data_IF_511771548902
#
_entry.id   IF_511771548902
#
_cell.length_a   1.000
_cell.length_b   1.000
_cell.length_c   1.000
_cell.angle_alpha   90.00
_cell.angle_beta   90.00
_cell.angle_gamma   90.00
#
_symmetry.space_group_name_H-M   'P 1'
#
loop_
_entity.id
_entity.type
_entity.pdbx_description
1 polymer ?
#
# COMPACT_ATOMS: atom_id res chain seq x y z
N UNK A 1 -13.95 20.74 -0.35
CA UNK A 1 -15.10 19.65 -0.28
C UNK A 1 -13.77 18.99 -1.38
N UNK A 2 -14.23 17.45 -0.88
CA UNK A 2 -13.06 16.81 -1.72
C UNK A 2 -13.82 16.04 -2.83
N UNK A 3 -13.13 16.11 -3.77
CA UNK A 3 -12.94 15.32 -4.81
C UNK A 3 -12.45 14.04 -5.48
N UNK A 4 -11.46 13.90 -5.10
CA UNK A 4 -10.87 12.83 -5.90
C UNK A 4 -10.46 12.01 -4.36
N UNK A 5 -10.54 10.72 -4.15
CA UNK A 5 -9.52 9.11 -3.27
C UNK A 5 -8.67 9.06 -4.25
N UNK A 6 -7.30 9.00 -3.70
CA UNK A 6 -6.54 8.07 -4.06
C UNK A 6 -5.94 6.89 -3.35
N UNK A 7 -5.64 6.39 -3.92
CA UNK A 7 -5.60 4.92 -3.33
C UNK A 7 -4.08 4.29 -3.06
N UNK A 8 -2.99 3.92 -2.04
CA UNK A 8 -2.21 2.78 -2.29
C UNK A 8 -3.02 1.65 -3.04
N UNK A 9 -1.69 0.44 -3.00
CA UNK A 9 -2.37 -0.57 -3.97
C UNK A 9 -2.23 -1.80 -2.46
N UNK A 10 -0.87 -1.87 -2.15
CA UNK A 10 -0.03 -2.94 -1.43
C UNK A 10 -1.00 -3.19 -0.18
N UNK A 11 -1.32 -4.18 0.98
CA UNK A 11 -1.47 -4.00 2.00
C UNK A 11 -2.98 -2.80 2.63
N UNK A 12 -3.03 -2.30 1.44
CA UNK A 12 -4.69 -1.38 1.50
C UNK A 12 -5.57 -2.11 0.35
N UNK A 13 -5.29 -2.30 -0.49
CA UNK A 13 -6.70 -2.88 -1.46
C UNK A 13 -6.19 -4.21 -1.68
N UNK A 14 -4.65 -4.57 -1.49
CA UNK A 14 -4.62 -6.34 -1.82
C UNK A 14 -4.02 -6.45 -0.58
N UNK A 15 -3.85 -8.00 0.13
CA UNK A 15 -3.48 -8.51 0.91
C UNK A 15 -2.05 -9.26 0.49
N UNK A 16 -1.35 -8.57 -0.25
CA UNK A 16 0.15 -8.58 -0.69
C UNK A 16 1.02 -8.67 0.73
N UNK A 17 1.52 -8.60 1.60
CA UNK A 17 1.72 -8.42 2.25
C UNK A 17 1.79 -9.44 3.51
N UNK A 18 0.49 -10.10 3.42
CA UNK A 18 0.67 -11.15 4.45
C UNK A 18 1.25 -12.19 3.65
N UNK A 19 1.31 -12.14 1.99
CA UNK A 19 1.78 -13.34 1.02
C UNK A 19 3.30 -13.25 1.04
N UNK A 20 3.61 -12.14 1.05
CA UNK A 20 5.27 -11.45 1.09
C UNK A 20 5.73 -12.07 2.27
N UNK A 21 5.51 -11.79 3.41
CA UNK A 21 5.86 -12.37 4.98
C UNK A 21 5.95 -13.68 4.60
N UNK A 22 4.93 -14.48 4.12
CA UNK A 22 5.38 -16.11 3.92
C UNK A 22 6.45 -16.13 3.29
N UNK A 23 6.55 -15.69 2.22
CA UNK A 23 7.21 -15.82 1.55
C UNK A 23 8.68 -15.89 2.14
N UNK A 24 9.14 -15.15 2.81
CA UNK A 24 10.38 -14.97 3.62
C UNK A 24 10.40 -15.67 4.72
N UNK A 25 9.48 -15.93 5.15
CA UNK A 25 9.42 -17.09 6.65
C UNK A 25 10.06 -18.57 5.94
N UNK A 26 9.22 -19.17 4.96
CA UNK A 26 9.51 -20.06 3.89
C UNK A 26 10.75 -20.01 3.43
N UNK A 27 10.97 -19.37 2.88
CA UNK A 27 12.63 -19.31 2.55
C UNK A 27 13.43 -19.43 3.02
N UNK A 28 13.53 -18.60 4.55
CA UNK A 28 14.51 -19.09 5.57
C UNK A 28 14.20 -20.58 6.37
N UNK A 29 13.08 -20.93 6.49
CA UNK A 29 13.00 -22.46 6.93
C UNK A 29 13.68 -23.53 6.14
N UNK A 30 13.48 -23.17 4.46
CA UNK A 30 14.03 -23.61 3.59
C UNK A 30 16.22 -24.43 3.79
N UNK A 31 16.50 -22.92 4.57
CA UNK A 31 17.82 -23.15 4.86
C UNK A 31 17.86 -23.40 6.38
N UNK A 32 16.34 -23.80 7.14
CA UNK A 32 16.65 -24.54 8.76
C UNK A 32 17.04 -22.92 9.68
N UNK A 33 16.24 -21.84 8.95
CA UNK A 33 16.60 -20.82 9.54
C UNK A 33 15.24 -20.37 10.09
N UNK A 34 14.68 -19.26 11.09
CA UNK A 34 13.68 -19.50 11.85
C UNK A 34 13.58 -17.71 11.60
N UNK A 35 12.39 -17.33 10.70
CA UNK A 35 12.59 -15.59 10.37
C UNK A 35 10.88 -15.36 11.24
N UNK A 36 11.23 -14.86 12.38
CA UNK A 36 9.75 -14.71 13.40
C UNK A 36 9.39 -13.56 13.17
N UNK A 37 7.88 -13.30 13.12
CA UNK A 37 7.55 -12.31 12.96
C UNK A 37 8.15 -10.77 13.19
N UNK A 38 8.73 -11.04 14.85
CA UNK A 38 9.18 -9.95 15.35
C UNK A 38 10.70 -9.64 14.08
N UNK A 39 11.07 -10.40 13.86
CA UNK A 39 12.07 -10.11 13.04
C UNK A 39 11.94 -9.62 11.82
N UNK A 40 10.38 -10.34 10.96
CA UNK A 40 9.90 -9.54 9.65
C UNK A 40 9.59 -8.46 10.07
N UNK A 41 8.89 -7.30 11.17
CA UNK A 41 8.83 -6.26 11.21
C UNK A 41 9.60 -5.43 11.28
N UNK A 42 10.90 -5.63 11.26
CA UNK A 42 11.95 -5.08 11.07
C UNK A 42 11.78 -4.70 9.25
N UNK A 43 11.36 -5.23 8.56
CA UNK A 43 11.54 -5.55 7.45
C UNK A 43 10.42 -4.47 6.70
N UNK A 44 9.18 -4.24 7.41
CA UNK A 44 8.07 -3.65 7.08
C UNK A 44 8.68 -2.15 6.68
N UNK A 45 7.79 -1.55 5.22
CA UNK A 45 8.50 -0.44 4.86
C UNK A 45 9.97 -0.26 4.46
N UNK A 46 10.99 -1.07 4.39
CA UNK A 46 12.26 -0.83 3.96
C UNK A 46 11.92 -1.93 2.86
N UNK A 47 13.01 -1.59 1.93
CA UNK A 47 13.49 -1.47 0.47
C UNK A 47 14.43 -3.33 0.70
N UNK A 48 13.70 -3.94 -0.25
CA UNK A 48 14.72 -5.56 -0.54
C UNK A 48 16.28 -5.48 -0.19
N UNK A 49 16.79 -4.87 -0.57
CA UNK A 49 17.97 -4.59 -0.33
C UNK A 49 18.80 -4.26 1.23
N UNK A 50 18.31 -3.98 1.16
CA UNK A 50 18.53 -3.51 3.04
C UNK A 50 17.86 -4.48 4.23
N UNK A 51 16.98 -4.84 3.51
CA UNK A 51 16.18 -6.08 4.35
C UNK A 51 16.70 -7.35 4.46
N UNK A 52 17.65 -7.77 2.89
CA UNK A 52 18.12 -8.76 2.69
C UNK A 52 19.75 -8.20 4.26
N UNK A 53 20.32 -7.26 3.98
CA UNK A 53 21.22 -6.70 4.67
C UNK A 53 20.71 -7.24 6.17
N UNK A 54 19.89 -6.71 6.40
CA UNK A 54 19.81 -6.90 7.73
C UNK A 54 19.70 -8.67 8.40
N UNK A 55 18.76 -9.39 7.41
CA UNK A 55 18.90 -10.70 7.46
C UNK A 55 19.97 -11.69 7.83
N UNK A 56 20.56 -11.03 6.46
CA UNK A 56 22.04 -11.51 6.69
C UNK A 56 22.86 -11.24 8.00
N UNK A 57 22.73 -10.35 8.35
CA UNK A 57 23.84 -9.96 10.22
C UNK A 57 22.71 -10.47 11.00
N UNK A 58 21.64 -10.68 10.87
CA UNK A 58 20.54 -11.59 11.87
C UNK A 58 21.52 -12.90 12.29
N UNK A 59 21.34 -13.43 11.16
CA UNK A 59 22.05 -14.73 11.07
C UNK A 59 23.34 -14.99 10.50
N UNK A 60 24.23 -13.99 11.09
CA UNK A 60 26.18 -14.02 11.10
C UNK A 60 26.04 -14.67 9.89
N UNK A 61 25.58 -14.32 8.53
CA UNK A 61 25.98 -14.64 7.56
C UNK A 61 26.15 -16.27 7.14
N UNK A 62 25.45 -17.04 7.66
CA UNK A 62 25.12 -18.29 8.25
C UNK A 62 23.77 -18.41 6.31
N UNK A 63 23.33 -17.57 5.86
CA UNK A 63 22.57 -17.81 5.32
C UNK A 63 22.94 -17.42 3.71
N UNK A 64 22.82 -18.95 2.86
CA UNK A 64 23.04 -18.02 1.77
C UNK A 64 21.97 -17.40 0.60
N UNK A 65 22.29 -16.28 0.21
CA UNK A 65 21.39 -14.73 -0.03
C UNK A 65 20.52 -15.19 -1.35
N UNK A 66 21.30 -16.05 -2.01
CA UNK A 66 21.13 -16.33 -3.20
C UNK A 66 20.04 -17.38 -3.43
N UNK A 67 20.32 -18.76 -2.67
CA UNK A 67 19.03 -19.32 -2.72
C UNK A 67 18.09 -19.15 -2.15
N UNK A 68 18.22 -18.15 -1.22
CA UNK A 68 17.34 -17.38 -0.24
C UNK A 68 16.24 -16.59 -1.40
N UNK A 69 16.48 -15.75 -1.98
CA UNK A 69 15.81 -14.98 -2.97
C UNK A 69 15.27 -15.77 -4.23
N UNK A 70 16.06 -16.69 -4.34
CA UNK A 70 14.95 -17.95 -5.28
C UNK A 70 14.00 -18.40 -4.88
N UNK A 71 14.05 -18.67 -3.67
CA UNK A 71 13.23 -19.52 -2.95
C UNK A 71 12.10 -19.02 -2.53
N UNK A 72 11.75 -17.28 -1.62
CA UNK A 72 11.23 -16.64 -1.41
C UNK A 72 10.56 -16.25 -2.83
N UNK A 73 10.96 -15.81 -3.95
CA UNK A 73 10.60 -15.39 -4.95
C UNK A 73 9.67 -16.53 -5.62
N UNK A 74 10.22 -17.58 -5.76
CA UNK A 74 9.34 -18.28 -6.50
C UNK A 74 8.10 -18.89 -5.46
N UNK A 75 8.24 -18.91 -4.20
CA UNK A 75 7.22 -19.35 -3.55
C UNK A 75 6.03 -17.71 -3.22
N UNK A 76 6.26 -16.43 -3.13
CA UNK A 76 5.65 -15.62 -3.93
C UNK A 76 4.83 -16.03 -4.44
N UNK A 77 5.29 -15.76 -6.10
CA UNK A 77 4.68 -16.11 -6.96
C UNK A 77 3.63 -17.34 -7.15
N UNK A 78 4.09 -18.76 -6.50
CA UNK A 78 3.36 -19.60 -6.59
C UNK A 78 2.06 -18.99 -5.48
N UNK A 79 1.95 -18.49 -4.33
CA UNK A 79 1.17 -18.03 -3.24
C UNK A 79 0.36 -17.01 -4.31
N UNK A 80 0.65 -15.77 -5.19
CA UNK A 80 0.55 -14.95 -5.76
C UNK A 80 -0.79 -15.85 -6.96
N UNK A 81 -0.11 -17.02 -7.72
CA UNK A 81 -1.15 -17.72 -8.70
C UNK A 81 -2.38 -18.50 -8.25
N UNK A 82 -2.40 -18.51 -6.49
CA UNK A 82 -3.39 -18.98 -5.82
C UNK A 82 -4.38 -17.70 -5.69
N UNK A 83 -4.26 -16.52 -5.88
CA UNK A 83 -5.05 -15.45 -5.83
C UNK A 83 -4.65 -14.42 -4.83
N UNK A 84 -4.92 -13.13 -4.98
CA UNK A 84 -4.69 -12.44 -3.94
C UNK A 84 -5.96 -11.60 -3.80
N UNK A 85 -6.45 -11.85 -2.35
CA UNK A 85 -8.01 -11.27 -1.85
C UNK A 85 -7.94 -9.61 -1.97
N UNK A 86 -9.19 -9.13 -2.12
CA UNK A 86 -9.45 -8.04 -1.81
C UNK A 86 -8.97 -7.59 -0.56
N UNK A 87 -8.91 -6.14 0.35
CA UNK A 87 -9.06 -6.45 1.40
C UNK A 87 -10.32 -6.05 2.27
N UNK A 88 -10.93 -6.00 3.18
CA UNK A 88 -12.31 -6.17 3.65
C UNK A 88 -12.82 -4.96 3.36
N UNK A 89 -13.71 -4.44 2.71
CA UNK A 89 -14.25 -3.58 2.49
C UNK A 89 -14.38 -2.36 1.24
N UNK A 90 -13.42 -2.95 0.44
CA UNK A 90 -12.48 -2.67 -0.79
C UNK A 90 -14.12 -2.49 -2.13
N UNK A 91 -14.83 -3.32 -2.27
CA UNK A 91 -15.47 -3.11 -3.61
C UNK A 91 -17.23 -2.13 -2.72
N UNK A 92 -17.18 -2.35 -1.36
CA UNK A 92 -18.45 -1.33 -0.49
C UNK A 92 -18.07 0.26 -1.26
N UNK A 93 -16.55 0.38 -1.00
CA UNK A 93 -16.19 1.60 -0.52
C UNK A 93 -15.99 2.13 -1.87
N UNK A 94 -15.11 1.16 -2.55
CA UNK A 94 -14.85 1.62 -4.63
C UNK A 94 -16.85 2.37 -4.79
N UNK A 95 -17.59 1.44 -4.67
CA UNK A 95 -18.87 1.77 -5.42
C UNK A 95 -19.39 2.67 -4.63
N UNK A 96 -19.09 3.06 -3.54
CA UNK A 96 -19.57 4.29 -2.41
C UNK A 96 -18.93 5.38 -3.25
N UNK A 97 -18.23 5.83 -3.96
CA UNK A 97 -16.77 6.64 -4.22
C UNK A 97 -17.33 7.12 -5.75
N UNK A 98 -17.77 6.00 -6.38
CA UNK A 98 -18.34 6.29 -7.97
C UNK A 98 -19.81 7.15 -7.86
N UNK A 99 -20.30 5.99 -7.21
CA UNK A 99 -21.65 6.86 -6.67
C UNK A 99 -21.67 8.43 -6.07
N UNK A 100 -21.25 8.76 -5.65
CA UNK A 100 -20.97 10.10 -5.17
C UNK A 100 -19.80 11.11 -6.43
N UNK A 101 -19.76 10.59 -7.59
CA UNK A 101 -18.94 11.23 -8.57
C UNK A 101 -17.51 11.45 -8.26
N UNK A 102 -17.14 10.86 -7.29
CA UNK A 102 -15.93 11.14 -6.83
C UNK A 102 -14.60 10.83 -7.58
N UNK A 103 -13.69 11.10 -7.95
CA UNK A 103 -12.52 10.96 -9.61
C UNK A 103 -11.57 9.63 -8.22
N UNK A 104 -11.40 8.84 -8.69
CA UNK A 104 -10.80 7.52 -8.17
C UNK A 104 -8.34 7.95 -8.37
N UNK A 105 -7.58 8.24 -8.39
CA UNK A 105 -6.62 7.43 -8.44
C UNK A 105 -5.86 6.40 -7.74
N UNK A 106 -5.13 5.05 -8.79
CA UNK A 106 -4.35 4.60 -8.03
C UNK A 106 -3.03 5.04 -7.93
N UNK A 107 -2.07 4.71 -6.91
CA UNK A 107 -0.75 5.81 -6.38
C UNK A 107 -0.04 4.46 -5.59
N UNK A 108 0.63 3.37 -6.59
CA UNK A 108 1.62 2.63 -5.19
C UNK A 108 2.78 2.75 -5.50
N UNK A 109 3.61 2.22 -5.05
CA UNK A 109 5.29 2.01 -5.22
C UNK A 109 5.56 0.70 -6.06
N UNK A 110 4.48 -0.17 -6.43
CA UNK A 110 4.85 -1.54 -7.42
C UNK A 110 4.85 -1.42 -8.69
N UNK A 111 5.61 -1.79 -9.30
CA UNK A 111 5.65 -1.98 -11.22
C UNK A 111 4.35 -2.38 -11.38
N UNK A 112 4.29 -1.49 -12.59
CA UNK A 112 3.21 -1.72 -13.79
C UNK A 112 2.92 -3.23 -13.81
N UNK A 113 3.51 -4.00 -14.18
CA UNK A 113 3.39 -5.27 -14.60
C UNK A 113 2.86 -5.84 -13.20
N UNK A 114 3.01 -5.68 -11.60
CA UNK A 114 2.71 -6.22 -10.49
C UNK A 114 1.15 -5.72 -10.62
N UNK A 115 0.84 -4.28 -11.22
CA UNK A 115 -0.80 -3.58 -10.70
C UNK A 115 -1.27 -4.47 -11.83
N UNK A 116 -0.68 -4.58 -13.18
CA UNK A 116 -2.16 -5.37 -14.01
C UNK A 116 -2.41 -6.90 -13.51
N UNK A 117 -0.99 -7.67 -12.95
CA UNK A 117 -1.40 -8.64 -12.57
C UNK A 117 -2.45 -9.08 -11.18
N UNK A 118 -1.85 -8.07 -10.07
CA UNK A 118 -2.74 -8.06 -9.04
C UNK A 118 -4.28 -7.96 -9.47
N UNK A 119 -4.67 -6.62 -10.65
CA UNK A 119 -5.77 -6.40 -10.89
C UNK A 119 -6.62 -7.22 -12.10
N UNK A 120 -5.72 -8.51 -12.74
CA UNK A 120 -6.24 -8.97 -13.53
C UNK A 120 -7.50 -10.12 -13.27
N UNK A 121 -7.41 -10.33 -12.16
CA UNK A 121 -9.46 -11.53 -12.01
C UNK A 121 -10.41 -9.97 -11.50
N UNK A 122 -9.96 -8.94 -11.22
CA UNK A 122 -11.12 -8.03 -10.68
C UNK A 122 -11.28 -7.01 -12.16
N UNK A 123 -12.39 -6.58 -11.94
CA UNK A 123 -13.09 -5.25 -13.10
C UNK A 123 -12.56 -4.24 -12.60
N UNK A 124 -11.84 -4.10 -11.69
CA UNK A 124 -11.29 -2.48 -11.14
C UNK A 124 -10.55 -1.54 -11.80
N UNK A 125 -9.46 -1.90 -12.53
CA UNK A 125 -8.04 -0.87 -13.08
C UNK A 125 -8.80 -0.18 -13.92
N UNK A 126 -9.70 -0.29 -14.45
CA UNK A 126 -10.21 0.54 -15.91
C UNK A 126 -10.99 1.47 -15.37
N UNK A 127 -11.33 0.99 -14.17
CA UNK A 127 -12.08 2.34 -13.25
C UNK A 127 -11.63 3.34 -12.57
N UNK A 128 -10.54 3.12 -12.25
CA UNK A 128 -9.43 4.34 -11.92
C UNK A 128 -9.44 5.23 -12.91
N UNK A 129 -9.76 6.94 -12.66
CA UNK A 129 -9.49 7.60 -13.62
C UNK A 129 -8.08 8.56 -13.90
N UNK A 130 -6.95 7.57 -12.66
CA UNK A 130 -5.30 7.74 -13.19
C UNK A 130 -4.88 6.76 -11.99
N UNK A 131 -3.51 6.09 -13.00
CA UNK A 131 -2.75 5.52 -12.17
C UNK A 131 -1.48 5.73 -12.37
N UNK A 132 -0.73 5.56 -10.84
CA UNK A 132 0.48 5.82 -10.98
C UNK A 132 1.13 5.07 -10.18
N UNK A 133 2.28 4.33 -11.15
CA UNK A 133 3.03 3.57 -10.77
C UNK A 133 4.18 3.38 -9.65
N UNK A 134 5.34 2.53 -9.66
CA UNK A 134 7.16 3.35 -9.74
C UNK A 134 7.55 3.77 -11.05
N UNK A 135 7.23 3.58 -11.94
CA UNK A 135 7.83 4.02 -13.25
C UNK A 135 7.39 5.53 -13.18
N UNK A 136 6.03 6.08 -12.89
CA UNK A 136 6.24 7.28 -13.35
C UNK A 136 6.47 8.46 -12.16
N UNK A 137 7.67 8.13 -11.12
CA UNK A 137 8.12 8.91 -10.32
C UNK A 137 9.60 8.53 -10.29
N UNK A 138 10.33 9.85 -10.13
CA UNK A 138 11.95 9.85 -9.59
C UNK A 138 12.08 8.99 -8.33
N UNK A 139 11.16 9.72 -6.97
CA UNK A 139 11.63 9.35 -5.47
C UNK A 139 10.05 9.14 -5.13
N UNK A 140 10.37 7.20 -4.85
CA UNK A 140 9.26 6.90 -3.95
C UNK A 140 8.59 7.21 -2.92
N UNK A 141 7.52 6.93 -2.01
CA UNK A 141 7.40 7.24 -0.62
C UNK A 141 8.14 6.94 -0.03
N UNK A 142 8.81 7.45 1.06
CA UNK A 142 7.87 8.89 1.51
C UNK A 142 8.19 10.07 0.80
N UNK A 143 8.45 10.54 0.08
CA UNK A 143 8.68 11.40 -0.76
C UNK A 143 7.29 11.70 -1.22
N UNK A 144 7.14 12.71 -1.49
CA UNK A 144 5.19 13.47 -1.90
C UNK A 144 5.02 13.62 -3.58
N UNK A 145 6.11 13.12 -4.12
CA UNK A 145 6.17 13.25 -5.49
C UNK A 145 5.29 12.60 -6.33
N UNK A 146 4.64 11.20 -5.72
CA UNK A 146 3.80 10.56 -6.34
C UNK A 146 2.28 11.11 -6.16
N UNK A 147 1.95 11.77 -4.69
CA UNK A 147 0.47 12.32 -4.67
C UNK A 147 0.65 13.33 -4.87
N UNK A 148 1.85 14.00 -5.25
CA UNK A 148 1.57 15.67 -6.18
C UNK A 148 1.67 15.43 -7.32
N UNK A 149 2.40 14.49 -8.16
CA UNK A 149 1.84 13.91 -9.39
C UNK A 149 0.55 13.24 -9.67
N UNK A 150 -0.30 12.75 -9.09
CA UNK A 150 -1.46 12.77 -9.12
C UNK A 150 -2.70 13.30 -9.01
N UNK A 151 -2.86 14.63 -7.73
CA UNK A 151 -3.45 15.80 -7.71
C UNK A 151 -3.31 16.94 -9.27
N UNK A 152 -2.18 17.02 -9.50
CA UNK A 152 -1.36 17.42 -10.45
C UNK A 152 -2.27 17.00 -12.07
N UNK A 153 -2.13 15.47 -12.02
CA UNK A 153 -2.66 15.34 -13.36
C UNK A 153 -4.12 15.29 -13.49
N UNK A 154 -4.52 15.31 -12.57
CA UNK A 154 -6.37 15.28 -12.21
C UNK A 154 -6.63 16.85 -12.25
N UNK A 155 -5.86 17.88 -11.97
CA UNK A 155 -6.39 19.14 -12.06
C UNK A 155 -6.97 19.28 -10.73
N UNK A 156 -6.69 18.79 -9.64
CA UNK A 156 -6.80 18.92 -8.25
C UNK A 156 -5.87 20.06 -7.18
N UNK A 157 -6.24 20.39 -6.52
CA UNK A 157 -5.52 21.12 -5.40
C UNK A 157 -5.23 19.56 -4.12
N UNK A 158 -4.42 19.99 -3.43
CA UNK A 158 -3.74 18.65 -2.62
C UNK A 158 -5.27 18.56 -1.25
N UNK A 159 -5.76 19.77 -1.30
CA UNK A 159 -6.91 19.81 -0.15
C UNK A 159 -8.64 19.40 -0.55
N UNK A 160 -8.15 19.05 -2.07
CA UNK A 160 -9.39 18.26 -2.62
C UNK A 160 -8.99 16.41 -2.73
N UNK A 161 -8.12 16.33 -2.00
CA UNK A 161 -7.91 14.91 -2.56
C UNK A 161 -7.98 14.25 -0.99
N UNK A 162 -7.91 12.72 -0.58
CA UNK A 162 -8.52 11.90 0.43
C UNK A 162 -6.88 10.97 -0.04
N UNK A 163 -5.74 10.67 0.58
CA UNK A 163 -5.80 9.42 0.31
C UNK A 163 -5.71 8.21 1.49
N UNK A 164 -5.68 6.68 1.38
CA UNK A 164 -6.24 6.03 1.93
C UNK A 164 -4.90 5.07 1.28
N UNK A 165 -4.18 4.80 3.11
CA UNK A 165 -2.86 4.51 2.92
C UNK A 165 -2.82 3.11 4.19
N UNK A 166 -1.63 2.41 4.05
CA UNK A 166 -1.70 1.36 5.10
C UNK A 166 -0.61 1.38 6.10
N UNK A 167 0.45 2.25 4.98
CA UNK A 167 1.81 2.33 5.59
C UNK A 167 2.43 3.63 6.49
N UNK A 168 3.03 3.70 7.07
CA UNK A 168 3.45 4.77 7.56
C UNK A 168 4.35 6.00 6.59
N UNK A 169 5.03 4.99 5.61
CA UNK A 169 5.76 5.53 4.57
C UNK A 169 5.02 6.70 3.88
N UNK A 170 4.15 5.91 3.26
CA UNK A 170 3.22 6.40 2.35
C UNK A 170 1.78 7.24 2.94
N UNK A 171 1.81 7.25 4.38
CA UNK A 171 1.43 8.68 5.14
C UNK A 171 1.67 9.87 5.43
N UNK A 172 3.64 9.30 5.28
CA UNK A 172 4.35 10.51 5.42
C UNK A 172 4.47 11.05 3.98
N UNK A 173 4.57 10.62 2.88
CA UNK A 173 4.32 11.33 1.65
C UNK A 173 2.73 11.70 1.48
N UNK A 174 1.81 11.43 1.84
CA UNK A 174 0.73 12.18 1.56
C UNK A 174 0.22 13.55 2.37
N UNK A 175 0.87 13.77 3.49
CA UNK A 175 1.15 14.56 4.33
C UNK A 175 1.98 15.90 3.90
N UNK A 176 3.09 15.27 3.30
CA UNK A 176 4.03 16.53 2.56
C UNK A 176 3.87 16.67 1.25
N UNK A 177 2.63 15.92 1.12
CA UNK A 177 2.05 16.30 -0.97
C UNK A 177 0.77 17.37 0.30
N UNK A 178 0.34 17.81 0.98
CA UNK A 178 -0.77 18.67 1.75
C UNK A 178 -1.95 17.92 1.71
N UNK A 179 -2.41 16.51 1.49
CA UNK A 179 -3.24 16.02 0.96
C UNK A 179 -4.02 15.52 2.46
N UNK A 180 -5.09 15.21 2.58
CA UNK A 180 -5.71 15.28 3.44
C UNK A 180 -5.26 13.05 3.62
N UNK A 181 -4.82 12.67 4.82
CA UNK A 181 -5.10 11.00 4.65
C UNK A 181 -5.64 10.17 6.10
N UNK A 182 -6.05 9.00 5.39
CA UNK A 182 -6.67 8.32 6.24
C UNK A 182 -5.62 7.20 6.37
N UNK A 183 -4.92 6.27 7.33
CA UNK A 183 -4.83 4.88 7.74
C UNK A 183 -5.52 4.03 7.61
N UNK A 184 -5.16 2.80 6.74
CA UNK A 184 -5.76 1.71 6.98
C UNK A 184 -4.65 0.50 7.63
N UNK A 185 -4.35 0.43 9.06
CA UNK A 185 -3.03 -0.21 9.06
C UNK A 185 -3.12 -1.87 8.47
N UNK A 186 -2.05 -2.10 7.85
CA UNK A 186 -1.42 -3.42 7.64
C UNK A 186 -0.87 -4.20 8.95
N UNK A 187 0.36 -4.19 8.55
CA UNK A 187 1.68 -4.99 9.61
C UNK A 187 1.90 -3.91 10.43
N UNK A 188 2.22 -3.04 10.36
CA UNK A 188 2.38 -1.74 11.19
C UNK A 188 1.42 -0.88 12.08
N UNK A 189 1.39 -0.14 13.03
CA UNK A 189 0.43 0.56 13.47
C UNK A 189 0.98 2.01 13.17
N UNK A 190 0.67 2.68 13.49
CA UNK A 190 0.82 4.25 13.10
C UNK A 190 1.41 4.72 14.05
N UNK A 191 2.73 5.37 13.51
CA UNK A 191 3.86 5.88 14.18
C UNK A 191 2.83 7.20 15.13
N UNK A 192 3.51 7.59 16.40
CA UNK A 192 2.55 8.56 17.27
C UNK A 192 3.06 9.55 16.64
N UNK A 193 4.02 9.86 15.94
CA UNK A 193 4.13 11.35 15.27
C UNK A 193 3.25 11.81 14.29
N UNK A 194 2.71 10.80 13.75
CA UNK A 194 1.50 10.88 12.98
C UNK A 194 0.08 11.07 13.42
N UNK A 195 0.17 10.52 14.15
CA UNK A 195 -1.48 10.58 15.24
C UNK A 195 -2.42 11.56 14.80
N UNK A 196 -1.65 12.86 14.95
CA UNK A 196 -2.56 14.30 15.20
C UNK A 196 -2.75 14.37 14.11
N UNK A 197 -2.62 13.74 12.93
CA UNK A 197 -2.34 14.72 11.45
C UNK A 197 -3.39 13.91 10.38
N UNK A 198 -4.03 12.62 11.10
CA UNK A 198 -5.00 11.34 10.62
C UNK A 198 -5.52 11.17 11.16
N UNK A 199 -6.82 10.50 10.28
CA UNK A 199 -7.94 9.37 10.55
C UNK A 199 -7.26 8.40 10.48
N UNK A 200 -7.07 7.39 11.72
CA UNK A 200 -6.94 5.89 11.30
C UNK A 200 -8.07 5.20 11.71
N UNK A 201 -8.61 3.91 10.87
CA UNK A 201 -9.46 2.96 10.39
C UNK A 201 -9.20 1.34 10.83
N UNK A 202 -9.99 0.85 10.92
CA UNK A 202 -9.78 -0.90 11.02
C UNK A 202 -9.56 -1.28 9.91
N UNK A 203 -10.55 -0.65 8.86
CA UNK A 203 -10.52 -1.39 7.14
C UNK A 203 -11.65 0.08 6.96
N UNK A 204 -11.65 -0.59 5.45
CA UNK A 204 -11.85 0.86 3.84
C UNK A 204 -13.45 0.53 4.29
N UNK A 205 -14.19 0.03 4.91
CA UNK A 205 -15.74 -0.14 4.96
C UNK A 205 -15.93 1.75 5.63
N UNK A 206 -15.14 1.12 6.59
CA UNK A 206 -14.96 2.93 7.61
C UNK A 206 -15.14 3.99 7.11
N UNK A 207 -14.35 3.91 6.03
CA UNK A 207 -14.36 5.24 5.19
C UNK A 207 -15.31 6.04 4.56
N UNK A 208 -16.57 4.92 4.55
CA UNK A 208 -17.42 5.13 3.70
C UNK A 208 -18.47 6.27 4.37
N UNK A 209 -18.79 6.23 6.07
CA UNK A 209 -18.92 7.88 6.37
C UNK A 209 -18.32 8.77 6.64
N UNK A 210 -16.93 8.31 6.89
CA UNK A 210 -16.02 10.04 6.65
C UNK A 210 -16.41 10.59 5.29
N UNK A 211 -16.77 9.91 4.42
CA UNK A 211 -16.90 10.68 2.96
C UNK A 211 -18.11 12.07 3.17
N UNK A 212 -18.87 11.83 4.14
CA UNK A 212 -19.69 11.99 4.12
C UNK A 212 -19.76 13.47 4.60
N UNK A 213 -18.64 13.41 5.85
CA UNK A 213 -18.32 14.87 6.43
C UNK A 213 -17.29 15.39 5.70
N UNK A 214 -16.63 14.84 4.37
CA UNK A 214 -15.90 15.94 3.56
C UNK A 214 -17.25 16.55 2.26
N UNK A 215 -18.14 16.51 2.16
CA UNK A 215 -19.28 17.14 1.53
C UNK A 215 -19.71 18.31 1.88
N UNK A 216 -20.61 19.18 1.69
CA UNK A 216 -21.32 20.78 2.06
C UNK A 216 -21.77 20.36 3.29
N UNK A 217 -21.74 21.29 3.95
CA UNK A 217 -22.24 21.14 5.24
C UNK A 217 -23.65 21.36 4.85
N UNK A 218 -24.83 20.35 5.47
CA UNK A 218 -26.04 20.87 5.39
C UNK A 218 -26.36 22.06 6.03
N UNK A 219 -26.85 23.24 4.78
CA UNK A 219 -27.16 24.48 5.39
C UNK A 219 -28.34 24.69 6.24
#
# INVERSE_FOLDING_TARGET
MLKAILFDMDGLIFDTESIYRQSWQFAGAEQGLQITDDTYQQFIGVQDPECERILAEHFQNAIDMTRYRAVRDAHFHQLREQGIGLKTGFDGLFSAIKLRGLTTALVTSSHRPDVLYNFAPFNYLDQFDLIITAEDVQHGKPHPECYQMAYRKLGLKSQQCLVLEDSNSGIKAALAAGCHAVMIPDLLPPQTELMSDITVLDNLAQVIPLLDSYGPKAT
#
